data_IF_013332359256
#
_entry.id   IF_013332359256
#
_cell.length_a   1.000
_cell.length_b   1.000
_cell.length_c   1.000
_cell.angle_alpha   90.00
_cell.angle_beta   90.00
_cell.angle_gamma   90.00
#
_symmetry.space_group_name_H-M   'P 1'
#
loop_
_entity.id
_entity.type
_entity.pdbx_description
1 polymer ?
#
# COMPACT_ATOMS: atom_id res chain seq x y z
N UNK A 1 16.89 -1.21 2.14
CA UNK A 1 16.60 -2.03 1.23
C UNK A 1 17.19 -3.52 1.25
N UNK A 2 16.33 -4.87 1.33
CA UNK A 2 16.91 -6.41 1.25
C UNK A 2 16.10 -6.66 2.54
N UNK A 3 15.56 -5.89 3.59
CA UNK A 3 15.06 -7.03 5.08
C UNK A 3 13.94 -7.48 4.89
N UNK A 4 13.81 -8.07 3.70
CA UNK A 4 12.31 -8.63 3.59
C UNK A 4 10.97 -8.67 3.76
N UNK A 5 10.65 -7.26 3.76
CA UNK A 5 9.42 -6.54 3.87
C UNK A 5 8.34 -7.39 2.41
N UNK A 6 8.64 -6.75 1.10
CA UNK A 6 8.04 -6.81 0.32
C UNK A 6 7.68 -8.42 0.19
N UNK A 7 8.87 -9.21 0.74
CA UNK A 7 8.65 -10.69 0.59
C UNK A 7 7.55 -11.29 1.68
N UNK A 8 7.59 -10.37 2.50
CA UNK A 8 6.75 -10.69 3.66
C UNK A 8 5.19 -10.35 3.26
N UNK A 9 4.91 -8.97 2.67
CA UNK A 9 3.67 -8.42 2.33
C UNK A 9 2.89 -9.53 1.32
N UNK A 10 3.93 -9.95 0.28
CA UNK A 10 3.55 -10.63 -0.86
C UNK A 10 3.16 -12.07 -0.48
N UNK A 11 3.77 -12.47 0.64
CA UNK A 11 3.60 -14.23 0.92
C UNK A 11 2.42 -14.02 1.90
N UNK A 12 1.81 -13.15 2.41
CA UNK A 12 0.39 -12.63 3.07
C UNK A 12 -0.90 -13.59 1.85
N UNK A 13 -0.56 -12.74 0.68
CA UNK A 13 -1.75 -13.15 -0.55
C UNK A 13 -0.78 -14.12 -1.33
N UNK A 14 0.50 -14.65 -0.91
CA UNK A 14 0.21 -16.25 -1.96
C UNK A 14 1.24 -15.38 -3.40
N UNK A 15 1.59 -14.23 -3.41
CA UNK A 15 2.15 -13.96 -4.84
C UNK A 15 3.70 -13.85 -4.47
N UNK A 16 4.31 -14.47 -3.88
CA UNK A 16 5.69 -14.90 -4.23
C UNK A 16 6.09 -15.71 -4.75
N UNK A 17 7.24 -16.01 -5.98
CA UNK A 17 7.42 -16.55 -6.91
C UNK A 17 7.46 -18.13 -6.20
N UNK A 18 6.98 -19.10 -6.70
CA UNK A 18 6.92 -20.62 -6.52
C UNK A 18 8.44 -21.11 -6.02
N UNK A 19 9.83 -20.67 -6.35
CA UNK A 19 11.06 -20.92 -6.01
C UNK A 19 11.37 -20.46 -4.60
N UNK A 20 10.14 -19.89 -4.20
CA UNK A 20 10.34 -19.62 -2.39
C UNK A 20 9.56 -20.63 -1.49
N UNK A 21 10.01 -21.07 -0.53
CA UNK A 21 9.15 -22.07 0.16
C UNK A 21 8.48 -21.10 1.34
N UNK A 22 7.71 -21.13 1.21
CA UNK A 22 6.41 -20.19 2.74
C UNK A 22 6.00 -21.12 3.66
N UNK A 23 6.79 -21.20 4.93
CA UNK A 23 6.36 -21.82 6.04
C UNK A 23 5.94 -21.26 7.30
N UNK A 24 4.76 -21.50 7.82
CA UNK A 24 4.65 -20.74 9.42
C UNK A 24 3.55 -20.91 9.00
N UNK A 25 2.38 -19.80 9.75
CA UNK A 25 1.59 -19.57 9.45
C UNK A 25 0.49 -18.15 9.13
N UNK A 26 -0.06 -17.66 8.69
CA UNK A 26 -0.64 -16.68 8.41
C UNK A 26 -2.10 -16.62 8.60
N UNK A 27 -2.43 -15.83 9.85
CA UNK A 27 -3.64 -16.27 10.27
C UNK A 27 -4.66 -14.58 9.88
N UNK A 28 -5.66 -14.89 9.20
CA UNK A 28 -6.83 -13.66 8.47
C UNK A 28 -7.99 -14.20 9.05
N UNK A 29 -8.76 -13.28 10.29
CA UNK A 29 -9.75 -13.87 10.29
C UNK A 29 -10.10 -15.10 11.09
N UNK A 30 -9.42 -15.53 11.64
CA UNK A 30 -9.10 -17.13 11.57
C UNK A 30 -9.06 -17.93 11.14
N UNK A 31 -8.75 -18.08 9.87
CA UNK A 31 -8.51 -18.67 9.16
C UNK A 31 -6.75 -18.22 8.37
N UNK A 32 -6.08 -19.91 8.57
CA UNK A 32 -4.60 -19.95 7.35
C UNK A 32 -5.08 -19.74 6.17
N UNK A 33 -4.27 -18.62 5.98
CA UNK A 33 -4.14 -18.43 4.33
C UNK A 33 -3.30 -19.29 3.65
N UNK A 34 -2.20 -19.82 4.28
CA UNK A 34 -1.20 -20.72 3.85
C UNK A 34 -2.21 -22.08 3.71
N UNK A 35 -3.16 -22.64 4.25
CA UNK A 35 -3.49 -23.40 3.87
C UNK A 35 -4.88 -23.60 2.81
N UNK A 36 -5.10 -22.15 2.20
CA UNK A 36 -6.20 -21.92 1.51
C UNK A 36 -5.65 -22.17 0.14
N UNK A 37 -6.53 -23.27 -0.61
CA UNK A 37 -6.27 -23.76 -2.34
C UNK A 37 -6.13 -22.10 -2.64
N UNK A 38 -5.90 -22.29 -3.82
CA UNK A 38 -5.53 -21.15 -5.13
C UNK A 38 -6.42 -20.37 -5.47
N UNK A 39 -7.77 -20.98 -5.63
CA UNK A 39 -9.13 -20.24 -5.72
C UNK A 39 -9.60 -19.84 -4.67
N UNK A 40 -9.77 -20.25 -3.37
CA UNK A 40 -9.70 -19.65 -1.92
C UNK A 40 -8.92 -18.58 -1.58
N UNK A 41 -7.79 -18.24 -1.92
CA UNK A 41 -7.07 -17.38 -1.80
C UNK A 41 -7.38 -15.82 -2.86
N UNK A 42 -7.32 -16.63 -3.95
CA UNK A 42 -8.15 -15.34 -4.96
C UNK A 42 -9.34 -14.98 -4.73
N UNK A 43 -10.09 -15.71 -4.21
CA UNK A 43 -11.80 -14.80 -2.86
C UNK A 43 -11.00 -14.19 -2.51
N UNK A 44 -10.10 -14.16 -1.44
CA UNK A 44 -9.45 -12.81 -0.93
C UNK A 44 -8.72 -11.92 -1.27
N UNK A 45 -8.32 -12.07 -2.22
CA UNK A 45 -7.25 -11.19 -2.95
C UNK A 45 -8.23 -10.27 -3.36
N UNK A 46 -7.93 -8.68 -3.40
CA UNK A 46 -8.90 -7.45 -3.99
C UNK A 46 -10.31 -7.47 -2.64
N UNK A 47 -10.97 -8.45 -2.89
CA UNK A 47 -11.95 -8.66 -2.13
C UNK A 47 -11.70 -8.10 -0.25
N UNK A 48 -10.98 -8.91 0.45
CA UNK A 48 -10.86 -9.11 1.72
C UNK A 48 -9.39 -8.44 2.40
N UNK A 49 -8.77 -8.35 1.60
CA UNK A 49 -7.67 -7.92 1.60
C UNK A 49 -6.76 -7.29 -0.31
N UNK A 50 -6.76 -5.81 0.42
CA UNK A 50 -6.23 -5.44 -1.50
C UNK A 50 -4.52 -4.94 -1.20
N UNK A 51 -4.20 -5.18 -2.30
CA UNK A 51 -2.52 -4.35 -2.12
C UNK A 51 -2.18 -3.45 -3.17
N UNK A 52 -1.83 -2.56 -2.63
CA UNK A 52 -1.16 -1.46 -3.13
C UNK A 52 0.45 -1.63 -3.37
N UNK A 53 0.90 -1.74 -4.82
CA UNK A 53 2.19 -2.03 -4.91
C UNK A 53 3.01 -0.93 -4.84
N UNK A 54 4.81 -1.02 -5.03
CA UNK A 54 5.28 -0.14 -4.83
C UNK A 54 5.49 0.69 -6.28
N UNK A 55 5.48 -0.06 -7.24
CA UNK A 55 5.72 0.64 -8.69
C UNK A 55 4.20 0.49 -9.51
N UNK A 56 3.64 1.96 -9.07
CA UNK A 56 2.28 2.01 -10.05
C UNK A 56 2.31 1.31 -11.64
N UNK A 57 3.68 1.46 -12.43
CA UNK A 57 3.86 1.40 -13.77
C UNK A 57 3.52 0.05 -13.84
N UNK A 58 3.97 -0.92 -13.38
CA UNK A 58 4.30 -2.32 -13.46
C UNK A 58 2.96 -2.99 -12.65
N UNK A 59 2.17 -2.30 -11.97
CA UNK A 59 0.71 -2.71 -11.76
C UNK A 59 -0.36 -2.71 -12.80
N UNK A 60 -0.13 -1.99 -14.06
CA UNK A 60 -1.57 -1.72 -14.84
C UNK A 60 -0.92 -2.39 -16.31
N UNK A 61 -1.43 -3.01 -16.88
CA UNK A 61 -1.18 -3.38 -18.33
C UNK A 61 -1.28 -2.43 -19.72
N UNK A 62 0.05 -2.00 -20.29
CA UNK A 62 -0.19 -0.75 -21.07
C UNK A 62 -0.22 -1.04 -22.25
N UNK A 63 -1.26 -2.25 -22.39
CA UNK A 63 -2.22 -2.06 -23.53
C UNK A 63 -3.76 -1.77 -23.64
N UNK A 64 -4.18 -1.39 -22.31
CA UNK A 64 -5.39 -1.29 -22.10
C UNK A 64 -5.46 0.15 -21.12
N UNK A 65 -6.56 0.94 -21.59
CA UNK A 65 -6.75 2.14 -20.60
C UNK A 65 -7.44 2.11 -19.38
N UNK A 66 -6.98 2.47 -18.35
CA UNK A 66 -7.27 2.99 -17.25
C UNK A 66 -8.83 2.55 -17.18
N UNK A 67 -10.00 2.69 -18.16
CA UNK A 67 -11.44 2.41 -17.76
C UNK A 67 -11.23 1.23 -17.86
N UNK A 68 -11.09 0.74 -18.89
CA UNK A 68 -10.82 -1.21 -18.90
C UNK A 68 -10.46 -2.05 -17.53
N UNK A 69 -8.97 -1.43 -17.35
CA UNK A 69 -8.85 -2.14 -16.38
C UNK A 69 -9.35 -1.99 -14.91
N UNK A 70 -10.06 -0.85 -14.44
CA UNK A 70 -10.85 -0.53 -13.63
C UNK A 70 -12.37 -1.24 -13.31
N UNK A 71 -12.80 -1.06 -14.55
CA UNK A 71 -14.03 -1.78 -14.91
C UNK A 71 -13.96 -3.45 -14.58
N UNK A 72 -12.77 -3.71 -15.34
CA UNK A 72 -12.86 -5.39 -15.02
C UNK A 72 -12.21 -6.00 -13.96
N UNK A 73 -11.42 -5.13 -12.89
CA UNK A 73 -11.24 -5.15 -12.16
C UNK A 73 -12.66 -5.23 -10.69
N UNK A 74 -13.19 -4.16 -11.53
CA UNK A 74 -14.96 -4.02 -10.21
C UNK A 74 -15.83 -5.59 -10.57
N UNK A 75 -15.76 -5.79 -11.88
CA UNK A 75 -16.31 -7.01 -12.41
C UNK A 75 -16.28 -8.21 -12.21
N UNK A 76 -14.91 -8.25 -11.60
CA UNK A 76 -14.18 -9.74 -11.40
C UNK A 76 -14.90 -9.70 -9.93
N UNK A 77 -14.62 -8.53 -8.81
CA UNK A 77 -14.76 -8.84 -7.58
C UNK A 77 -15.95 -8.31 -6.53
N UNK A 78 -17.38 -7.59 -7.94
CA UNK A 78 -18.70 -7.29 -7.69
C UNK A 78 -19.19 -7.86 -8.71
N UNK A 79 -20.88 -8.51 -8.05
CA UNK A 79 -21.79 -8.84 -9.33
C UNK A 79 -22.68 -7.22 -9.83
N UNK A 80 -22.15 -6.67 -10.56
CA UNK A 80 -22.46 -5.49 -10.97
C UNK A 80 -22.50 -5.42 -12.36
N UNK A 81 -23.14 -4.19 -13.07
CA UNK A 81 -23.37 -4.42 -14.44
C UNK A 81 -21.99 -3.52 -14.62
N UNK A 82 -21.46 -3.08 -16.23
CA UNK A 82 -20.40 -2.66 -16.92
C UNK A 82 -20.86 -1.10 -16.92
N UNK A 83 -21.95 -0.59 -16.91
CA UNK A 83 -22.20 0.71 -16.42
C UNK A 83 -21.87 1.63 -14.96
N UNK A 84 -22.44 0.21 -13.96
CA UNK A 84 -22.41 0.79 -12.21
C UNK A 84 -20.86 0.47 -12.56
N UNK A 85 -19.88 -0.36 -12.97
CA UNK A 85 -18.62 -0.79 -12.63
C UNK A 85 -17.70 0.85 -13.56
N UNK A 86 -18.11 1.82 -13.92
CA UNK A 86 -17.81 2.77 -15.11
C UNK A 86 -18.25 3.83 -13.62
N UNK A 87 -19.56 3.98 -13.20
CA UNK A 87 -19.83 4.83 -11.98
C UNK A 87 -18.76 4.72 -10.90
N UNK A 88 -18.85 3.87 -10.97
CA UNK A 88 -17.81 3.31 -9.41
C UNK A 88 -16.57 3.55 -9.84
N UNK A 89 -15.79 3.57 -10.95
CA UNK A 89 -14.57 4.02 -11.42
C UNK A 89 -14.38 5.73 -11.05
N UNK A 90 -15.30 6.38 -11.70
CA UNK A 90 -15.25 7.49 -11.87
C UNK A 90 -15.14 8.42 -10.12
N UNK A 91 -16.39 7.59 -8.99
CA UNK A 91 -16.49 7.74 -7.84
C UNK A 91 -14.82 7.42 -6.89
N UNK A 92 -14.16 6.44 -7.48
CA UNK A 92 -12.77 5.79 -7.23
C UNK A 92 -11.98 6.75 -7.44
N UNK A 93 -11.65 7.63 -8.93
CA UNK A 93 -10.77 8.79 -8.77
C UNK A 93 -11.49 10.17 -8.22
N UNK A 94 -12.13 10.09 -8.19
CA UNK A 94 -13.07 11.80 -7.85
C UNK A 94 -12.31 11.68 -5.99
N UNK A 95 -12.82 10.65 -5.07
CA UNK A 95 -11.86 10.22 -3.95
C UNK A 95 -10.46 10.54 -3.92
N UNK A 96 -10.13 10.09 -4.86
CA UNK A 96 -8.44 10.05 -5.35
C UNK A 96 -8.11 11.97 -5.59
N UNK A 97 -8.87 12.73 -5.49
CA UNK A 97 -8.80 14.08 -5.63
C UNK A 97 -8.10 14.06 -7.10
N UNK A 98 -8.38 13.21 -8.25
CA UNK A 98 -8.29 13.18 -9.61
C UNK A 98 -8.84 14.23 -10.55
N UNK A 99 -8.71 15.26 -11.25
CA UNK A 99 -9.37 15.89 -11.88
C UNK A 99 -9.32 16.05 -13.26
N UNK A 100 -10.50 16.19 -13.96
CA UNK A 100 -10.80 15.74 -15.31
C UNK A 100 -10.69 14.09 -15.55
N UNK A 101 -11.65 13.49 -14.99
CA UNK A 101 -11.68 12.08 -14.35
C UNK A 101 -11.87 11.31 -16.12
N UNK A 102 -13.19 11.64 -16.75
CA UNK A 102 -13.21 11.22 -18.16
C UNK A 102 -11.79 11.68 -19.01
N UNK A 103 -10.88 11.83 -19.23
CA UNK A 103 -9.98 12.21 -19.65
C UNK A 103 -8.74 10.95 -19.52
N UNK A 104 -9.00 10.74 -18.21
CA UNK A 104 -8.27 10.26 -17.39
C UNK A 104 -8.15 8.51 -17.84
N UNK A 105 -9.52 7.84 -17.73
CA UNK A 105 -10.47 6.87 -17.69
C UNK A 105 -9.88 6.06 -19.29
N UNK A 106 -9.60 7.39 -20.35
CA UNK A 106 -9.36 7.12 -21.62
C UNK A 106 -7.99 7.09 -21.94
N UNK A 107 -7.34 7.50 -20.97
CA UNK A 107 -5.49 7.31 -21.27
C UNK A 107 -5.10 5.75 -20.66
N UNK A 108 -3.95 5.90 -21.26
CA UNK A 108 -2.87 4.40 -21.15
C UNK A 108 -2.56 4.33 -20.07
N UNK A 109 -1.89 3.65 -19.13
CA UNK A 109 -1.13 4.29 -17.79
C UNK A 109 0.28 5.04 -18.83
N UNK A 110 0.74 4.41 -19.51
CA UNK A 110 2.21 5.24 -19.73
C UNK A 110 1.73 6.69 -20.32
N UNK A 111 0.45 7.27 -20.27
CA UNK A 111 0.42 8.38 -20.48
C UNK A 111 0.00 9.57 -19.45
N UNK A 112 -0.04 9.15 -18.11
CA UNK A 112 -0.29 9.00 -16.97
C UNK A 112 1.25 9.49 -16.18
N UNK A 113 1.35 10.55 -15.26
CA UNK A 113 2.06 10.25 -14.04
C UNK A 113 2.18 9.34 -12.90
N UNK A 114 3.19 9.06 -12.39
CA UNK A 114 2.97 7.53 -11.17
C UNK A 114 2.61 7.91 -10.27
N UNK A 115 2.64 9.10 -10.32
CA UNK A 115 1.71 9.90 -8.68
C UNK A 115 -0.07 9.56 -9.07
N UNK A 116 -0.41 9.79 -10.46
CA UNK A 116 -1.65 9.66 -10.73
C UNK A 116 -1.79 8.17 -10.75
N UNK A 117 -0.90 7.46 -11.42
CA UNK A 117 -1.12 5.60 -11.15
C UNK A 117 -1.42 5.53 -9.76
N UNK A 118 -0.70 5.56 -8.85
CA UNK A 118 -0.35 5.36 -7.74
C UNK A 118 -2.09 5.81 -6.78
N UNK A 119 -2.81 6.84 -7.29
CA UNK A 119 -3.56 7.41 -6.41
C UNK A 119 -4.53 6.74 -7.13
N UNK A 120 -4.65 5.96 -8.88
CA UNK A 120 -5.65 5.26 -9.15
C UNK A 120 -5.78 3.80 -8.65
N UNK A 121 -4.28 3.18 -8.25
CA UNK A 121 -4.26 2.07 -7.65
C UNK A 121 -5.00 1.90 -6.25
N UNK A 122 -4.66 3.28 -5.39
CA UNK A 122 -5.11 3.09 -3.86
C UNK A 122 -6.88 3.19 -4.58
N UNK A 123 -7.31 4.32 -5.25
CA UNK A 123 -8.71 4.40 -5.13
C UNK A 123 -9.13 2.99 -5.56
N UNK A 124 -8.81 2.08 -6.63
CA UNK A 124 -9.28 0.43 -6.65
C UNK A 124 -9.46 -0.11 -5.44
N UNK A 125 -8.41 0.21 -4.62
CA UNK A 125 -8.33 -0.69 -3.74
C UNK A 125 -9.51 -0.42 -2.10
N UNK A 126 -9.59 0.80 -2.25
CA UNK A 126 -10.38 1.37 -1.09
C UNK A 126 -11.89 1.22 -1.51
N UNK A 127 -12.61 1.10 -2.86
CA UNK A 127 -13.66 1.02 -3.48
C UNK A 127 -14.14 -0.36 -3.24
N UNK A 128 -13.11 -1.34 -2.54
CA UNK A 128 -13.69 -2.64 -2.97
C UNK A 128 -13.63 -2.77 -1.37
N UNK A 129 -13.40 -1.76 -0.57
CA UNK A 129 -14.06 -2.12 1.04
C UNK A 129 -13.39 -3.13 2.07
N UNK A 130 -12.50 -3.28 1.52
CA UNK A 130 -11.58 -3.85 2.07
C UNK A 130 -11.05 -4.48 3.58
N UNK A 131 -10.67 -5.75 4.53
CA UNK A 131 -10.43 -5.37 5.49
C UNK A 131 -9.03 -5.41 5.53
N UNK A 132 -8.46 -5.70 5.01
CA UNK A 132 -6.99 -5.01 5.33
C UNK A 132 -6.46 -4.25 3.88
N UNK A 133 -5.61 -3.48 4.12
CA UNK A 133 -5.10 -2.62 3.31
C UNK A 133 -3.10 -3.18 3.27
N UNK A 134 -2.30 -3.69 2.51
CA UNK A 134 -1.17 -3.76 2.08
C UNK A 134 -0.65 -2.87 1.21
N UNK A 135 0.07 -1.95 2.35
CA UNK A 135 0.67 -0.82 0.95
C UNK A 135 2.11 -1.10 1.21
N UNK A 136 2.56 -1.67 0.38
CA UNK A 136 4.45 -1.84 -0.29
C UNK A 136 5.09 -0.80 -0.90
N UNK A 137 5.80 -0.09 0.66
CA UNK A 137 6.01 1.56 -0.50
C UNK A 137 5.71 2.32 -1.42
N UNK A 138 4.42 2.80 -0.72
CA UNK A 138 3.46 3.12 -1.89
C UNK A 138 3.74 4.68 -2.51
N UNK A 139 4.86 5.24 -1.86
CA UNK A 139 4.87 6.53 -1.58
C UNK A 139 6.52 6.32 -2.55
N UNK A 140 7.31 5.92 -2.49
CA UNK A 140 8.72 5.83 -3.53
C UNK A 140 9.19 6.60 -4.67
N UNK A 141 8.36 6.21 -5.30
CA UNK A 141 7.86 6.61 -7.22
C UNK A 141 7.38 8.19 -7.08
N UNK A 142 6.84 8.56 -6.23
CA UNK A 142 6.47 10.18 -6.21
C UNK A 142 7.22 11.12 -5.19
N UNK A 143 7.42 12.00 -6.10
CA UNK A 143 7.87 13.19 -5.64
C UNK A 143 7.29 13.96 -4.04
N UNK A 144 7.97 14.35 -3.40
CA UNK A 144 7.77 15.06 -1.47
C UNK A 144 6.24 15.76 -1.67
N UNK A 145 5.48 16.15 -2.92
CA UNK A 145 4.39 17.40 -2.56
C UNK A 145 3.63 16.33 -2.95
N UNK A 146 3.11 15.09 -3.61
CA UNK A 146 2.50 14.21 -3.90
C UNK A 146 2.30 13.02 -3.33
N UNK A 147 3.82 12.73 -2.20
CA UNK A 147 3.72 11.73 -1.38
C UNK A 147 2.89 11.93 -0.14
N UNK A 148 3.20 13.24 0.29
CA UNK A 148 2.19 14.23 1.49
C UNK A 148 0.52 13.71 0.92
N UNK A 149 0.37 14.25 0.00
CA UNK A 149 -1.52 13.79 -0.51
C UNK A 149 -1.74 12.61 -0.03
N UNK A 150 -1.10 11.98 -0.75
CA UNK A 150 -1.37 10.02 -0.60
C UNK A 150 -0.94 9.77 0.87
N UNK A 151 -0.45 10.18 1.63
CA UNK A 151 -0.13 10.17 3.13
C UNK A 151 -1.63 10.66 4.06
N UNK A 152 -2.12 11.62 3.90
CA UNK A 152 -3.25 12.07 4.12
C UNK A 152 -4.15 11.16 3.51
N UNK A 153 -4.38 10.66 2.38
CA UNK A 153 -4.85 9.99 1.88
C UNK A 153 -5.47 8.56 3.17
N UNK A 154 -4.12 7.96 2.97
CA UNK A 154 -4.52 7.02 3.88
C UNK A 154 -4.53 6.72 5.32
N UNK A 155 -4.55 8.07 5.60
CA UNK A 155 -4.59 8.57 7.59
C UNK A 155 -6.39 8.91 7.56
N UNK A 156 -7.02 9.29 6.11
CA UNK A 156 -8.23 9.47 5.98
C UNK A 156 -9.15 8.40 5.82
N UNK A 157 -8.46 7.51 5.23
CA UNK A 157 -9.03 5.80 4.70
C UNK A 157 -9.39 5.21 6.17
N UNK A 158 -8.44 5.05 6.88
CA UNK A 158 -7.60 4.76 8.45
C UNK A 158 -8.87 5.31 9.44
N UNK A 159 -9.02 6.18 9.20
CA UNK A 159 -10.15 7.01 10.34
C UNK A 159 -11.60 6.59 9.82
N UNK A 160 -12.06 6.81 8.41
CA UNK A 160 -12.97 6.77 7.57
C UNK A 160 -13.95 5.53 7.75
N UNK A 161 -12.74 4.45 7.35
CA UNK A 161 -13.75 3.18 7.00
C UNK A 161 -13.32 1.73 7.92
N UNK A 162 -12.78 1.99 9.07
CA UNK A 162 -13.08 1.48 9.91
C UNK A 162 -11.69 -0.45 9.34
N UNK A 163 -10.67 -0.31 8.58
CA UNK A 163 -9.94 -0.54 7.68
C UNK A 163 -8.32 -0.83 8.20
N UNK A 164 -7.95 -1.93 8.69
CA UNK A 164 -6.62 -1.95 8.88
C UNK A 164 -5.51 -1.97 8.02
N UNK A 165 -4.78 -1.46 8.19
CA UNK A 165 -3.48 -0.94 7.37
C UNK A 165 -2.27 -1.21 7.70
N UNK A 166 -1.29 -2.16 6.64
CA UNK A 166 0.03 -2.91 7.05
C UNK A 166 0.79 -1.85 5.69
N UNK A 167 1.56 -1.12 6.35
CA UNK A 167 2.01 0.27 6.03
C UNK A 167 3.69 -0.32 5.53
N UNK A 168 4.28 -0.32 4.61
CA UNK A 168 5.60 -0.68 4.77
C UNK A 168 6.43 1.02 3.97
N UNK A 169 7.48 1.22 4.51
CA UNK A 169 7.76 2.39 4.23
C UNK A 169 9.48 2.18 4.82
N UNK A 170 10.58 2.73 4.34
CA UNK A 170 11.89 3.31 5.03
C UNK A 170 11.70 4.17 5.67
N UNK A 171 10.67 5.20 5.40
CA UNK A 171 10.68 6.87 5.79
C UNK A 171 10.01 6.56 7.17
N UNK A 172 10.31 6.67 8.57
CA UNK A 172 10.68 6.55 9.85
C UNK A 172 9.16 7.97 9.98
N UNK A 173 9.89 8.89 9.32
CA UNK A 173 9.16 10.40 9.97
C UNK A 173 7.46 10.02 9.13
N UNK A 174 7.02 9.64 7.76
CA UNK A 174 5.63 8.71 7.39
C UNK A 174 5.08 7.89 8.57
N UNK A 175 5.82 6.49 8.73
CA UNK A 175 4.83 5.93 9.58
C UNK A 175 5.23 6.41 11.11
N UNK A 176 5.82 7.46 11.62
CA UNK A 176 5.29 8.17 12.77
C UNK A 176 3.72 8.66 12.81
N UNK A 177 3.37 9.36 11.47
CA UNK A 177 1.97 9.73 11.36
C UNK A 177 1.00 8.76 11.25
N UNK A 178 1.34 7.85 10.48
CA UNK A 178 -0.02 6.87 10.09
C UNK A 178 0.08 5.42 11.02
N UNK A 179 1.33 4.88 11.56
CA UNK A 179 1.20 3.80 12.28
C UNK A 179 0.72 3.77 13.41
N UNK A 180 -0.04 2.96 14.71
CA UNK A 180 -0.07 2.91 15.72
C UNK A 180 0.78 1.94 16.10
N UNK A 181 0.98 1.11 15.44
CA UNK A 181 2.24 0.15 15.90
C UNK A 181 3.46 -0.41 14.62
N UNK A 182 4.68 -0.55 14.91
CA UNK A 182 5.92 -0.25 14.44
C UNK A 182 6.61 -1.97 14.79
N UNK A 183 7.16 -2.36 13.79
CA UNK A 183 7.68 -3.52 13.08
C UNK A 183 9.13 -3.05 12.13
N UNK A 184 10.45 -3.77 13.47
CA UNK A 184 11.51 -2.98 12.73
C UNK A 184 11.88 -4.55 12.06
N UNK A 185 12.30 -4.66 10.87
CA UNK A 185 13.09 -5.80 10.17
C UNK A 185 14.04 -5.25 10.00
N UNK A 186 15.40 -6.19 9.53
CA UNK A 186 16.55 -6.64 9.85
C UNK A 186 17.31 -7.72 9.27
N UNK A 187 17.62 -8.23 7.87
CA UNK A 187 18.19 -9.18 7.32
C UNK A 187 17.25 -10.61 7.18
N UNK A 188 15.91 -9.77 6.77
CA UNK A 188 14.43 -10.79 7.21
C UNK A 188 14.01 -11.17 8.83
N UNK A 189 14.42 -10.69 9.01
CA UNK A 189 13.74 -11.07 10.84
C UNK A 189 13.51 -9.69 11.90
N UNK A 190 12.61 -9.85 12.52
CA UNK A 190 12.15 -9.05 13.37
C UNK A 190 12.82 -8.75 14.09
N UNK A 191 13.09 -7.61 14.50
CA UNK A 191 14.59 -7.42 15.81
C UNK A 191 14.01 -6.34 16.63
N UNK A 192 12.97 -5.76 16.35
CA UNK A 192 11.60 -4.78 17.22
C UNK A 192 10.66 -4.79 16.93
N UNK A 193 9.95 -4.68 17.86
CA UNK A 193 8.37 -3.87 17.26
C UNK A 193 7.39 -3.60 18.85
N UNK A 194 6.84 -2.73 18.61
CA UNK A 194 5.58 -1.84 19.66
C UNK A 194 4.93 -0.85 19.05
N UNK A 195 4.36 -0.50 19.78
CA UNK A 195 3.58 1.18 19.63
C UNK A 195 4.38 2.22 19.57
N UNK A 196 4.23 3.08 18.34
CA UNK A 196 4.73 4.06 17.72
C UNK A 196 5.47 4.90 18.60
N UNK A 197 4.82 5.28 19.25
CA UNK A 197 5.70 5.67 20.85
C UNK A 197 6.67 5.10 21.68
N UNK A 198 6.84 3.29 21.82
CA UNK A 198 7.75 2.85 22.34
C UNK A 198 8.85 2.85 21.05
N UNK A 199 8.63 2.51 20.15
CA UNK A 199 9.97 2.59 19.39
C UNK A 199 10.27 3.69 18.63
N UNK A 200 9.59 4.87 18.59
CA UNK A 200 10.59 5.95 18.43
C UNK A 200 11.21 6.63 19.26
N UNK A 201 10.94 6.37 20.80
CA UNK A 201 11.18 7.17 21.70
C UNK A 201 12.16 6.41 22.55
N UNK A 202 11.60 5.14 22.92
CA UNK A 202 12.35 3.76 23.56
C UNK A 202 12.59 2.72 23.33
N UNK A 203 13.35 2.91 22.17
CA UNK A 203 14.10 1.78 20.93
C UNK A 203 14.79 1.27 21.90
N UNK A 204 15.20 0.25 21.40
CA UNK A 204 16.20 -1.40 22.17
C UNK A 204 17.07 -1.76 21.55
N UNK A 205 16.80 -2.50 20.45
CA UNK A 205 17.60 -2.13 19.48
C UNK A 205 18.72 -1.32 18.48
N UNK A 206 19.94 -1.60 18.69
CA UNK A 206 20.77 -0.70 17.87
C UNK A 206 20.53 -0.47 16.15
N UNK A 207 19.88 -1.38 15.62
CA UNK A 207 19.65 -0.84 14.32
C UNK A 207 18.30 -0.32 14.32
N UNK A 208 17.49 -0.19 15.52
CA UNK A 208 16.45 0.81 15.56
C UNK A 208 16.99 2.01 16.10
N UNK A 209 17.84 2.50 16.55
CA UNK A 209 18.39 3.81 17.06
C UNK A 209 19.25 3.91 16.38
N UNK A 210 19.93 3.23 14.93
CA UNK A 210 20.89 3.82 14.14
C UNK A 210 19.45 4.48 12.80
N UNK A 211 18.30 3.70 12.75
CA UNK A 211 17.66 4.08 11.40
C UNK A 211 16.95 5.84 12.44
N UNK A 212 16.99 5.81 13.40
CA UNK A 212 15.67 6.75 14.42
C UNK A 212 17.17 8.42 14.47
N UNK A 213 17.99 8.07 14.54
CA UNK A 213 19.56 8.88 14.81
C UNK A 213 19.33 9.38 13.37
N UNK A 214 19.96 8.52 12.67
CA UNK A 214 20.24 8.88 10.97
C UNK A 214 18.79 9.51 10.34
N UNK A 215 17.64 9.73 10.53
CA UNK A 215 16.08 10.48 10.52
C UNK A 215 16.69 11.73 11.02
N UNK A 216 16.62 11.76 12.74
CA UNK A 216 16.80 12.80 13.49
C UNK A 216 17.80 14.22 12.67
N UNK A 217 19.54 13.37 12.48
CA UNK A 217 20.40 13.84 11.62
C UNK A 217 20.10 14.82 10.61
N UNK A 218 19.27 13.74 9.59
CA UNK A 218 18.90 14.57 8.16
C UNK A 218 18.07 15.89 8.38
N UNK A 219 17.14 15.56 9.27
CA UNK A 219 15.90 16.74 10.11
C UNK A 219 16.95 17.96 10.47
N UNK A 220 17.46 17.59 11.19
CA UNK A 220 18.56 18.48 11.71
C UNK A 220 19.32 19.76 10.74
N UNK A 221 20.17 19.25 10.19
CA UNK A 221 20.58 19.70 9.10
C UNK A 221 19.58 20.65 7.91
N UNK A 222 18.67 20.14 7.79
CA UNK A 222 17.73 20.98 6.70
C UNK A 222 17.26 22.25 7.75
N UNK A 223 17.18 22.03 8.99
CA UNK A 223 16.77 23.16 9.98
C UNK A 223 17.64 24.30 10.00
N UNK A 224 18.96 23.60 9.69
CA UNK A 224 20.13 24.81 9.96
C UNK A 224 20.28 25.71 8.40
N UNK A 225 19.91 25.22 7.39
CA UNK A 225 20.18 25.27 5.90
C UNK A 225 19.22 26.58 5.92
N UNK A 226 17.88 26.57 6.54
CA UNK A 226 16.79 27.63 6.99
C UNK A 226 17.06 29.07 7.48
N UNK A 227 17.93 29.27 7.58
CA UNK A 227 18.60 30.45 9.18
C UNK A 227 19.47 30.76 7.89
#
# INVERSE_FOLDING_TARGET
>A
SGSGKSITCKSILNLVNKKFNVSGEIIFQGRDLLKLSQEEIRKVRGKDISMVLQNPMTSFNPLYTIENQMIETFLEHMDISREKALEISKEALEKMSLKNIEKILKKYPHELSGGMLQRIMIGIAIILKPKLIIADEPTTAIDSINQKDIIEEFILLKKNLNVSILFVSHDLGILSHIADNLIVMKEGKIVESGTTEEIIYNFKHEHTKFLIETKRALMGKFKKVKK
#
